data_IF_848589608639
#
_entry.id   IF_848589608639
#
_cell.length_a   1.000
_cell.length_b   1.000
_cell.length_c   1.000
_cell.angle_alpha   90.00
_cell.angle_beta   90.00
_cell.angle_gamma   90.00
#
_symmetry.space_group_name_H-M   'P 1'
#
loop_
_entity.id
_entity.type
_entity.pdbx_description
1 polymer ?
#
# COMPACT_ATOMS: atom_id res chain seq x y z
N UNK A 1 -17.29 -11.96 10.19
CA UNK A 1 -17.45 -11.73 8.92
C UNK A 1 -15.85 -11.76 8.19
N UNK A 2 -15.54 -12.97 7.74
CA UNK A 2 -14.58 -13.24 7.33
C UNK A 2 -13.94 -11.52 6.21
N UNK A 3 -12.74 -11.39 6.07
CA UNK A 3 -12.40 -10.20 5.64
C UNK A 3 -12.43 -11.09 3.97
N UNK A 4 -12.56 -9.95 2.81
CA UNK A 4 -12.45 -10.70 1.56
C UNK A 4 -10.72 -10.75 1.29
N UNK A 5 -10.26 -12.30 1.65
CA UNK A 5 -8.79 -12.20 1.23
C UNK A 5 -8.90 -12.30 -0.35
N UNK A 6 -7.86 -11.38 -0.57
CA UNK A 6 -7.84 -11.08 -2.13
C UNK A 6 -8.08 -12.02 -3.37
N UNK A 7 -9.56 -11.56 -3.92
CA UNK A 7 -10.38 -12.30 -5.06
C UNK A 7 -10.02 -12.46 -6.54
N UNK A 8 -8.19 -12.17 -6.98
CA UNK A 8 -7.79 -11.73 -8.20
C UNK A 8 -6.14 -11.88 -7.72
N UNK A 9 -5.22 -11.76 -8.95
CA UNK A 9 -4.11 -11.82 -8.64
C UNK A 9 -3.52 -10.66 -8.52
N UNK A 10 -4.74 -9.50 -9.51
CA UNK A 10 -4.53 -7.90 -9.43
C UNK A 10 -4.67 -7.65 -8.00
N UNK A 11 -5.30 -8.26 -6.88
CA UNK A 11 -5.85 -7.82 -5.90
C UNK A 11 -4.48 -8.23 -5.00
N UNK A 12 -4.19 -9.33 -5.14
CA UNK A 12 -2.75 -10.06 -4.45
C UNK A 12 -1.60 -8.70 -4.90
N UNK A 13 -1.36 -8.50 -6.41
CA UNK A 13 -0.66 -7.30 -6.41
C UNK A 13 -0.66 -6.21 -5.47
N UNK A 14 -1.37 -5.53 -5.49
CA UNK A 14 -2.12 -4.53 -5.33
C UNK A 14 -1.23 -4.45 -3.58
N UNK A 15 -2.27 -5.69 -2.60
CA UNK A 15 -1.23 -5.77 -1.57
C UNK A 15 -0.13 -6.03 -0.88
N UNK A 16 0.48 -6.73 -1.95
CA UNK A 16 2.01 -6.74 -1.81
C UNK A 16 3.23 -5.31 -1.96
N UNK A 17 2.34 -4.73 -3.45
CA UNK A 17 3.16 -3.51 -3.55
C UNK A 17 2.65 -2.72 -2.44
N UNK A 18 1.49 -2.06 -1.93
CA UNK A 18 0.93 -1.16 -0.88
C UNK A 18 2.13 -1.10 0.26
N UNK A 19 2.09 -2.96 0.74
CA UNK A 19 2.63 -2.59 2.13
C UNK A 19 4.59 -2.97 1.92
N UNK A 20 5.26 -2.77 0.83
CA UNK A 20 6.73 -3.08 0.42
C UNK A 20 7.46 -2.78 1.45
N UNK A 21 7.51 -1.85 2.70
CA UNK A 21 8.31 -1.49 3.43
C UNK A 21 8.02 -1.32 4.59
N UNK A 22 6.62 -1.96 5.36
CA UNK A 22 6.09 -1.90 6.37
C UNK A 22 5.46 -0.78 6.28
N UNK A 23 5.16 0.24 5.79
CA UNK A 23 4.55 1.24 5.27
C UNK A 23 4.23 1.48 3.98
N UNK A 24 2.67 2.21 3.87
CA UNK A 24 1.71 2.15 3.32
C UNK A 24 1.85 3.09 2.11
N UNK A 25 1.90 2.61 0.72
CA UNK A 25 2.57 3.55 0.16
C UNK A 25 1.19 4.40 -0.52
N UNK A 26 1.17 5.94 -0.21
CA UNK A 26 -0.02 6.84 -0.31
C UNK A 26 -0.60 6.61 -1.93
N UNK A 27 0.22 6.47 -3.25
CA UNK A 27 0.44 6.35 -4.11
C UNK A 27 -0.49 4.98 -4.65
N UNK A 28 -0.15 4.09 -4.61
CA UNK A 28 -0.51 3.08 -4.75
C UNK A 28 -1.64 2.08 -3.52
N UNK A 29 -2.00 2.22 -2.87
CA UNK A 29 -3.04 1.81 -1.78
C UNK A 29 -4.45 2.26 -2.08
N UNK A 30 -5.32 1.32 -2.22
CA UNK A 30 -6.46 1.41 -2.90
C UNK A 30 -7.20 1.96 -1.23
N UNK A 31 -8.02 3.22 -1.75
CA UNK A 31 -9.16 3.38 -1.06
C UNK A 31 -9.46 2.72 0.45
N UNK A 32 -10.17 1.56 0.38
CA UNK A 32 -10.82 0.34 1.15
C UNK A 32 -9.34 -0.16 1.89
N UNK A 33 -8.33 -0.29 1.68
CA UNK A 33 -6.98 -0.59 2.72
C UNK A 33 -6.73 0.96 3.44
N UNK A 34 -6.55 1.67 3.48
CA UNK A 34 -6.28 2.80 3.98
C UNK A 34 -7.43 3.06 5.06
N UNK A 35 -8.45 2.89 4.14
CA UNK A 35 -9.46 2.71 5.46
C UNK A 35 -9.87 1.60 6.41
N UNK A 36 -9.33 0.46 5.66
CA UNK A 36 -8.94 -0.86 7.21
C UNK A 36 -7.96 -0.89 7.87
N UNK A 37 -6.61 -0.09 7.15
CA UNK A 37 -5.84 0.45 8.12
C UNK A 37 -6.21 1.00 9.54
N UNK A 38 -6.56 2.21 8.86
CA UNK A 38 -7.56 3.30 9.47
C UNK A 38 -8.14 2.72 11.29
N UNK A 39 -8.69 2.25 10.65
CA UNK A 39 -9.46 1.05 11.36
C UNK A 39 -9.44 -0.31 12.26
N UNK A 40 -8.31 -0.39 11.69
CA UNK A 40 -7.17 -1.17 12.64
C UNK A 40 -6.60 -0.82 14.12
N UNK A 41 -6.10 0.21 13.58
CA UNK A 41 -5.04 1.19 14.52
C UNK A 41 -6.04 2.35 15.65
N UNK A 42 -7.41 1.92 15.07
CA UNK A 42 -8.20 3.12 15.80
C UNK A 42 -7.89 4.60 15.57
N UNK A 43 -7.95 4.59 14.46
CA UNK A 43 -7.96 6.27 14.00
C UNK A 43 -8.79 6.44 12.44
N UNK A 44 -9.66 6.12 12.23
CA UNK A 44 -10.79 5.53 11.08
C UNK A 44 -11.01 7.07 10.94
N UNK A 45 -11.14 7.77 11.33
CA UNK A 45 -11.17 9.73 10.80
C UNK A 45 -10.03 10.45 10.54
N UNK A 46 -8.96 9.95 10.92
CA UNK A 46 -7.80 10.38 10.48
C UNK A 46 -7.57 9.65 8.77
N UNK A 47 -7.89 8.61 8.97
CA UNK A 47 -7.69 7.79 7.55
C UNK A 47 -9.03 8.21 6.14
N UNK A 48 -9.73 8.72 7.05
CA UNK A 48 -11.38 8.93 6.13
C UNK A 48 -10.58 10.44 5.42
N UNK A 49 -10.28 11.47 6.56
CA UNK A 49 -9.39 12.63 5.75
C UNK A 49 -8.40 12.52 5.40
N UNK A 50 -7.47 11.53 5.34
CA UNK A 50 -6.47 11.19 4.51
C UNK A 50 -7.08 10.76 3.10
N UNK A 51 -7.65 9.83 2.87
CA UNK A 51 -8.65 9.57 1.72
C UNK A 51 -9.34 10.63 0.78
N UNK A 52 -9.59 11.57 1.56
CA UNK A 52 -10.76 12.80 1.11
C UNK A 52 -9.94 13.94 0.48
N UNK A 53 -8.52 14.26 1.38
CA UNK A 53 -7.67 14.86 1.08
C UNK A 53 -7.01 14.06 -0.41
N UNK A 54 -6.75 13.26 -0.16
CA UNK A 54 -5.83 12.47 -1.51
C UNK A 54 -6.72 12.36 -2.62
N UNK A 55 -7.94 12.21 -2.75
CA UNK A 55 -8.83 12.69 -3.69
C UNK A 55 -9.25 13.87 -4.76
N UNK A 56 -8.91 14.88 -3.87
CA UNK A 56 -9.20 16.45 -4.03
C UNK A 56 -8.22 16.56 -5.13
N UNK A 57 -6.43 16.39 -4.53
CA UNK A 57 -5.33 16.65 -5.60
C UNK A 57 -4.75 15.15 -6.00
N UNK A 58 -4.45 15.01 -7.36
CA UNK A 58 -3.69 13.91 -7.34
C UNK A 58 -2.11 14.08 -7.39
N UNK A 59 -1.67 14.98 -7.33
CA UNK A 59 0.08 15.12 -7.07
C UNK A 59 0.39 15.92 -5.73
N UNK A 60 -0.23 15.81 -4.78
CA UNK A 60 0.10 16.21 -3.41
C UNK A 60 1.62 15.37 -2.88
N UNK A 61 2.51 15.76 -2.43
CA UNK A 61 3.50 15.10 -2.01
C UNK A 61 3.03 14.64 -0.52
N UNK A 62 3.77 13.98 -0.26
CA UNK A 62 3.44 13.23 1.43
C UNK A 62 3.43 14.05 2.86
N UNK A 63 4.55 15.04 2.49
CA UNK A 63 4.24 16.01 3.92
C UNK A 63 3.14 17.13 3.60
N UNK A 64 2.44 17.38 2.33
CA UNK A 64 1.57 18.37 2.14
C UNK A 64 0.32 18.15 2.98
N UNK A 65 0.12 16.75 2.37
CA UNK A 65 -0.61 15.56 2.84
C UNK A 65 -0.97 15.78 4.15
N UNK A 66 0.39 15.63 4.88
CA UNK A 66 0.00 15.19 6.44
C UNK A 66 -0.19 16.91 7.41
N UNK A 67 0.43 18.25 6.51
CA UNK A 67 -0.03 19.15 6.83
C UNK A 67 -1.45 19.18 7.08
N UNK A 68 -1.95 19.32 6.04
CA UNK A 68 -3.66 19.03 5.75
C UNK A 68 -4.67 18.67 6.33
N UNK A 69 -4.12 17.18 7.12
CA UNK A 69 -4.76 16.47 7.75
C UNK A 69 -4.85 16.40 8.94
N UNK A 70 -3.22 16.12 9.11
CA UNK A 70 -2.81 16.42 10.63
C UNK A 70 -3.94 17.44 11.94
N UNK A 71 -4.40 16.83 12.78
CA UNK A 71 -4.87 17.76 13.50
C UNK A 71 -3.86 18.11 14.94
N UNK A 72 -2.97 17.65 14.81
CA UNK A 72 -2.09 17.31 15.80
C UNK A 72 -0.94 16.81 15.82
N UNK A 73 0.27 17.39 16.46
CA UNK A 73 1.63 16.87 16.26
C UNK A 73 1.68 15.12 16.38
N UNK A 74 0.71 14.56 17.32
CA UNK A 74 0.83 13.24 16.92
C UNK A 74 0.27 12.12 16.13
N UNK A 75 -1.00 13.08 15.54
CA UNK A 75 -1.61 12.76 14.14
C UNK A 75 -0.47 12.74 13.11
N UNK A 76 0.21 13.71 12.92
CA UNK A 76 1.34 13.91 12.49
C UNK A 76 2.42 13.34 12.06
N UNK A 77 3.47 12.64 13.03
CA UNK A 77 4.35 11.59 13.27
C UNK A 77 3.71 10.02 12.76
N UNK A 78 2.17 9.76 13.61
CA UNK A 78 1.48 8.53 13.32
C UNK A 78 1.48 8.43 11.63
N UNK A 79 1.33 9.57 10.72
CA UNK A 79 1.09 9.60 9.32
C UNK A 79 2.49 9.18 9.01
N UNK A 80 3.84 9.71 8.95
CA UNK A 80 5.02 9.97 8.94
C UNK A 80 5.78 8.69 9.06
N UNK A 81 5.03 7.93 9.90
CA UNK A 81 5.36 6.22 10.50
C UNK A 81 4.64 5.12 9.71
N UNK A 82 3.59 5.68 9.47
CA UNK A 82 2.82 4.92 8.49
C UNK A 82 2.53 4.74 7.30
N UNK A 83 2.46 6.03 6.59
CA UNK A 83 2.71 6.16 5.00
C UNK A 83 3.79 6.51 4.40
N UNK A 84 4.21 6.31 2.82
CA UNK A 84 5.13 6.53 2.20
C UNK A 84 4.42 7.03 1.08
N UNK A 85 5.34 7.76 0.27
CA UNK A 85 5.41 8.37 -1.09
C UNK A 85 5.93 7.19 -2.20
N UNK A 86 6.80 6.43 -1.82
CA UNK A 86 7.68 6.07 -2.94
C UNK A 86 7.59 4.58 -2.53
N UNK A 87 7.84 3.85 -3.66
CA UNK A 87 7.48 2.02 -3.32
C UNK A 87 9.05 1.61 -3.30
N UNK A 88 9.30 0.68 -2.15
CA UNK A 88 10.80 -0.66 -2.60
C UNK A 88 9.89 -1.60 -3.19
N UNK A 89 8.69 -1.95 -3.00
CA UNK A 89 8.74 -3.36 -3.84
C UNK A 89 7.55 -3.34 -4.75
N UNK A 90 8.05 -4.22 -5.80
CA UNK A 90 7.36 -4.05 -7.08
C UNK A 90 6.83 -5.18 -7.48
N UNK A 91 5.27 -5.53 -8.15
CA UNK A 91 5.20 -7.08 -8.14
C UNK A 91 4.66 -6.55 -9.50
N UNK A 92 5.75 -8.07 -10.17
CA UNK A 92 5.48 -8.45 -11.73
C UNK A 92 4.64 -9.38 -12.15
N UNK A 93 3.59 -9.60 -12.68
CA UNK A 93 2.81 -10.10 -13.12
C UNK A 93 2.66 -11.08 -14.04
N UNK A 94 3.18 -12.32 -14.49
CA UNK A 94 3.15 -12.86 -15.86
C UNK A 94 1.79 -13.81 -16.14
N UNK A 95 1.56 -13.52 -17.40
CA UNK A 95 0.15 -14.29 -17.40
C UNK A 95 -0.03 -15.41 -18.44
N UNK A 96 0.31 -16.31 -18.86
CA UNK A 96 0.01 -17.15 -19.90
C UNK A 96 -0.74 -16.93 -20.96
N UNK A 97 -0.80 -16.77 -22.23
CA UNK A 97 -1.76 -16.56 -23.26
C UNK A 97 -2.64 -17.65 -23.49
N UNK A 98 -2.45 -19.07 -22.58
CA UNK A 98 -3.79 -19.98 -22.53
C UNK A 98 -4.31 -19.56 -20.91
N UNK A 99 -4.29 -18.71 -20.42
CA UNK A 99 -5.24 -18.31 -19.14
C UNK A 99 -4.92 -18.31 -17.93
N UNK A 100 -4.27 -19.64 -17.54
CA UNK A 100 -3.22 -20.23 -16.89
C UNK A 100 -2.19 -20.80 -17.28
N UNK A 101 -0.90 -21.18 -16.18
CA UNK A 101 -0.93 -20.64 -15.37
C UNK A 101 -0.17 -18.81 -14.88
N UNK A 102 -0.60 -17.93 -13.79
CA UNK A 102 -0.48 -16.76 -14.09
C UNK A 102 0.18 -16.85 -12.50
N UNK A 103 1.53 -16.17 -12.72
CA UNK A 103 2.39 -16.04 -11.65
C UNK A 103 3.15 -14.85 -11.15
N UNK A 104 2.98 -14.23 -10.15
CA UNK A 104 3.20 -12.64 -9.08
C UNK A 104 4.59 -12.99 -8.83
N UNK A 105 5.43 -12.03 -9.19
CA UNK A 105 6.74 -11.93 -8.58
C UNK A 105 6.81 -10.69 -7.58
N UNK A 106 6.78 -10.41 -6.57
CA UNK A 106 6.73 -9.52 -5.62
C UNK A 106 8.62 -8.84 -4.95
N UNK A 107 9.00 -8.23 -5.88
CA UNK A 107 10.40 -7.66 -5.77
C UNK A 107 10.75 -6.69 -4.69
N UNK A 108 11.64 -6.64 -3.44
CA UNK A 108 11.75 -5.48 -2.97
C UNK A 108 13.05 -5.04 -3.14
N UNK A 109 13.37 -3.82 -3.10
CA UNK A 109 14.72 -2.93 -3.35
C UNK A 109 15.18 -2.97 -2.00
N UNK A 110 16.09 -4.05 -1.17
CA UNK A 110 16.94 -3.32 -0.04
C UNK A 110 17.86 -2.07 -0.03
N UNK A 111 17.52 -1.71 1.38
CA UNK A 111 18.05 -0.28 1.29
C UNK A 111 19.69 -0.89 2.26
N UNK A 112 20.51 -1.56 1.36
CA UNK A 112 22.07 -1.73 1.62
C UNK A 112 22.25 -2.78 2.18
N UNK A 113 23.58 -3.81 2.18
CA UNK A 113 24.13 -4.71 2.44
C UNK A 113 23.27 -6.12 2.90
N UNK A 114 22.97 -6.90 2.08
CA UNK A 114 21.94 -8.38 2.26
C UNK A 114 21.06 -8.00 1.64
N UNK A 115 20.74 -8.78 0.55
CA UNK A 115 19.38 -9.48 -0.20
C UNK A 115 18.35 -8.50 -0.88
N UNK A 116 18.21 -8.45 -2.03
CA UNK A 116 17.34 -8.48 -2.88
C UNK A 116 16.11 -9.46 -2.54
N UNK A 117 14.97 -8.91 -1.59
CA UNK A 117 14.34 -10.41 -1.19
C UNK A 117 13.08 -10.41 -2.24
N UNK A 118 12.89 -11.42 -3.12
CA UNK A 118 11.51 -11.79 -3.71
C UNK A 118 10.78 -12.76 -3.54
N UNK A 119 9.23 -13.19 -3.21
CA UNK A 119 8.73 -14.04 -3.45
C UNK A 119 8.17 -14.37 -4.96
N UNK A 120 7.62 -15.51 -4.83
CA UNK A 120 6.82 -15.91 -5.96
C UNK A 120 5.69 -16.25 -5.67
N UNK A 121 4.51 -16.19 -5.99
CA UNK A 121 3.53 -16.69 -5.80
C UNK A 121 2.74 -17.07 -7.13
N UNK A 122 2.29 -18.45 -7.52
CA UNK A 122 2.06 -19.39 -8.56
C UNK A 122 0.26 -19.44 -8.23
N UNK A 123 -0.32 -19.61 -9.00
CA UNK A 123 -1.54 -19.51 -9.60
C UNK A 123 -2.17 -20.55 -10.68
N UNK A 124 -3.25 -21.58 -10.16
CA UNK A 124 -3.30 -22.41 -11.47
C UNK A 124 -4.92 -22.28 -11.65
#
# INVERSE_FOLDING_TARGET
>A
EQGNIANSLADLQGLATCWGSGQLNLQRAPDENLHAFGRAIGRSGLYDRVVRERRKQNHLNLPQLIAEVAASSEDAELLKETLRSGSTSWGIVVQAESGTPAVLFVLERGTGNFADRHSTFVFD
#
